data_IF_867983941630
#
_entry.id   IF_867983941630
#
_cell.length_a   1.000
_cell.length_b   1.000
_cell.length_c   1.000
_cell.angle_alpha   90.00
_cell.angle_beta   90.00
_cell.angle_gamma   90.00
#
_symmetry.space_group_name_H-M   'P 1'
#
loop_
_entity.id
_entity.type
_entity.pdbx_description
1 polymer ?
#
# COMPACT_ATOMS: atom_id res chain seq x y z
N UNK A 1 52.52 -26.53 6.04
CA UNK A 1 52.16 -25.25 4.98
C UNK A 1 50.86 -25.80 4.45
N UNK A 2 49.83 -25.98 4.38
CA UNK A 2 48.41 -26.48 3.87
C UNK A 2 47.21 -26.35 4.27
N UNK A 3 46.45 -24.84 4.46
CA UNK A 3 45.67 -23.99 4.30
C UNK A 3 43.96 -24.49 3.33
N UNK A 4 43.49 -25.80 4.01
CA UNK A 4 42.31 -25.93 3.26
C UNK A 4 41.75 -24.84 2.77
N UNK A 5 41.75 -24.90 1.62
CA UNK A 5 40.73 -23.81 0.78
C UNK A 5 39.16 -24.42 0.78
N UNK A 6 38.02 -23.94 1.77
CA UNK A 6 36.89 -24.04 1.60
C UNK A 6 36.50 -23.08 0.76
N UNK A 7 36.01 -24.29 -0.16
CA UNK A 7 35.43 -23.63 -1.43
C UNK A 7 33.54 -22.92 -0.92
N UNK A 8 33.36 -21.67 -0.97
CA UNK A 8 32.15 -21.61 -0.39
C UNK A 8 31.15 -21.95 -1.72
N UNK A 9 30.65 -22.82 -1.87
CA UNK A 9 29.29 -23.00 -2.53
C UNK A 9 28.48 -21.68 -2.92
N UNK A 10 28.50 -21.52 -3.95
CA UNK A 10 27.29 -20.33 -4.91
C UNK A 10 26.24 -20.14 -3.83
N UNK A 11 26.03 -18.77 -3.64
CA UNK A 11 24.80 -19.00 -2.97
C UNK A 11 23.85 -18.98 -3.95
N UNK A 12 22.49 -19.64 -4.30
CA UNK A 12 21.52 -20.07 -5.07
C UNK A 12 20.83 -18.39 -4.97
N UNK A 13 20.52 -17.89 -6.34
CA UNK A 13 19.86 -16.66 -6.37
C UNK A 13 18.57 -17.87 -6.35
N UNK A 14 17.52 -16.91 -5.09
CA UNK A 14 16.21 -17.78 -5.29
C UNK A 14 15.94 -17.08 -6.81
N UNK A 15 15.25 -18.32 -7.05
CA UNK A 15 14.55 -17.88 -8.52
C UNK A 15 13.36 -17.21 -8.38
N UNK A 16 12.91 -16.24 -9.74
CA UNK A 16 12.09 -15.20 -9.70
C UNK A 16 10.80 -15.96 -9.27
N UNK A 17 10.48 -15.79 -8.25
CA UNK A 17 8.98 -16.21 -8.24
C UNK A 17 7.88 -15.44 -9.42
N UNK A 18 8.01 -15.71 -10.40
CA UNK A 18 7.58 -15.69 -11.81
C UNK A 18 5.98 -16.22 -11.08
N UNK A 19 5.35 -16.87 -10.58
CA UNK A 19 4.25 -16.86 -10.30
C UNK A 19 3.26 -15.58 -11.08
N UNK A 20 3.81 -15.59 -12.36
CA UNK A 20 2.55 -14.77 -12.81
C UNK A 20 1.01 -15.98 -13.01
N UNK A 21 0.39 -15.83 -11.56
CA UNK A 21 -0.91 -15.66 -11.74
C UNK A 21 -1.33 -14.79 -12.61
N UNK A 22 -1.77 -15.31 -13.66
CA UNK A 22 -2.64 -14.84 -15.00
C UNK A 22 -3.76 -14.74 -14.31
N UNK A 23 -4.36 -13.93 -13.58
CA UNK A 23 -5.41 -13.53 -12.80
C UNK A 23 -6.66 -13.52 -14.66
N UNK A 24 -7.37 -14.07 -14.72
CA UNK A 24 -8.62 -14.02 -15.98
C UNK A 24 -8.65 -11.90 -16.16
N UNK A 25 -8.43 -11.61 -16.89
CA UNK A 25 -8.88 -10.72 -17.16
C UNK A 25 -9.98 -10.40 -16.89
N UNK A 26 -11.45 -9.84 -16.08
CA UNK A 26 -13.08 -9.85 -15.82
C UNK A 26 -13.67 -10.05 -17.32
N UNK A 27 -14.24 -11.08 -17.30
CA UNK A 27 -15.38 -10.60 -17.93
C UNK A 27 -16.16 -9.75 -18.75
N UNK A 28 -16.15 -9.11 -19.63
CA UNK A 28 -16.25 -7.73 -20.02
C UNK A 28 -18.03 -7.87 -20.34
N UNK A 29 -18.69 -8.93 -20.09
CA UNK A 29 -19.85 -9.08 -20.26
C UNK A 29 -20.78 -9.83 -19.07
N UNK A 30 -20.18 -9.61 -17.81
CA UNK A 30 -20.95 -10.45 -17.07
C UNK A 30 -21.55 -9.82 -16.08
N UNK A 31 -21.93 -8.24 -16.28
CA UNK A 31 -22.44 -7.61 -15.23
C UNK A 31 -23.81 -7.20 -15.21
N UNK A 32 -25.02 -7.53 -14.98
CA UNK A 32 -26.43 -7.24 -15.43
C UNK A 32 -26.59 -5.18 -15.12
N UNK A 33 -25.95 -5.20 -14.45
CA UNK A 33 -26.15 -3.46 -14.05
C UNK A 33 -25.29 -2.43 -13.79
N UNK A 34 -25.25 -1.06 -14.05
CA UNK A 34 -23.91 -0.57 -13.62
C UNK A 34 -23.45 -0.31 -12.58
N UNK A 35 -24.41 -0.61 -11.57
CA UNK A 35 -24.17 -0.73 -10.36
C UNK A 35 -23.27 -1.58 -10.07
N UNK A 36 -23.48 -2.78 -10.14
CA UNK A 36 -22.93 -4.23 -9.84
C UNK A 36 -21.63 -4.17 -10.63
N UNK A 37 -21.47 -3.50 -11.91
CA UNK A 37 -19.79 -3.17 -12.10
C UNK A 37 -19.03 -2.12 -11.80
N UNK A 38 -20.09 -1.07 -10.69
CA UNK A 38 -18.78 -0.17 -9.83
C UNK A 38 -18.47 -0.52 -8.57
N UNK A 39 -19.71 -2.04 -8.12
CA UNK A 39 -19.23 -2.86 -6.82
C UNK A 39 -18.68 -3.45 -7.13
N UNK A 40 -18.18 -4.22 -8.35
CA UNK A 40 -16.63 -5.37 -8.75
C UNK A 40 -15.65 -4.65 -8.57
N UNK A 41 -15.90 -3.45 -9.52
CA UNK A 41 -14.64 -2.36 -9.35
C UNK A 41 -13.88 -2.28 -7.50
N UNK A 42 -15.01 -2.13 -7.16
CA UNK A 42 -14.04 -1.75 -5.44
C UNK A 42 -13.84 -2.79 -4.95
N UNK A 43 -14.53 -3.90 -5.08
CA UNK A 43 -13.67 -5.43 -4.96
C UNK A 43 -12.11 -5.63 -5.57
N UNK A 44 -12.05 -5.15 -6.36
CA UNK A 44 -10.84 -4.99 -7.41
C UNK A 44 -10.12 -4.73 -6.81
N UNK A 45 -10.42 -3.24 -6.31
CA UNK A 45 -9.17 -2.40 -6.00
C UNK A 45 -8.85 -2.96 -4.59
N UNK A 46 -9.83 -3.60 -3.37
CA UNK A 46 -9.51 -4.32 -2.36
C UNK A 46 -8.68 -5.46 -2.39
N UNK A 47 -9.06 -6.03 -3.28
CA UNK A 47 -7.95 -7.59 -4.23
C UNK A 47 -6.83 -6.74 -4.11
N UNK A 48 -6.45 -6.05 -5.46
CA UNK A 48 -5.64 -5.98 -5.87
C UNK A 48 -4.50 -4.62 -6.12
N UNK A 49 -5.83 -3.36 -5.47
CA UNK A 49 -4.84 -2.18 -5.27
C UNK A 49 -3.42 -2.22 -5.09
N UNK A 50 -3.17 -2.96 -4.01
CA UNK A 50 -1.68 -3.22 -3.29
C UNK A 50 -0.47 -3.50 -4.53
N UNK A 51 -1.25 -4.19 -5.63
CA UNK A 51 -0.13 -3.90 -6.81
C UNK A 51 0.53 -2.86 -7.55
N UNK A 52 -0.79 -1.67 -7.52
CA UNK A 52 -0.16 -0.38 -7.89
C UNK A 52 -0.25 0.55 -6.79
N UNK A 53 0.53 0.39 -5.24
CA UNK A 53 0.33 0.58 -4.43
C UNK A 53 2.24 1.09 -4.20
N UNK A 54 2.22 2.74 -3.96
CA UNK A 54 3.40 3.79 -4.18
C UNK A 54 4.25 3.33 -2.82
N UNK A 55 4.96 2.13 -2.00
CA UNK A 55 5.26 1.46 -1.18
C UNK A 55 6.60 1.16 -1.06
N UNK A 56 7.56 1.58 -2.12
CA UNK A 56 9.04 1.51 -2.46
C UNK A 56 9.43 2.93 -2.25
N UNK A 57 10.00 3.32 -1.58
CA UNK A 57 10.56 4.61 -1.08
C UNK A 57 11.94 5.01 -1.88
N UNK A 58 12.51 3.53 -2.59
CA UNK A 58 13.46 3.30 -3.66
C UNK A 58 13.25 3.85 -5.24
N UNK A 59 11.89 3.65 -5.22
CA UNK A 59 11.20 3.65 -6.34
C UNK A 59 11.98 5.13 -6.73
N UNK A 60 12.01 5.12 -8.77
CA UNK A 60 12.44 6.57 -9.24
C UNK A 60 11.27 6.43 -10.24
N UNK A 61 10.98 5.83 -10.71
CA UNK A 61 9.65 6.13 -11.33
C UNK A 61 8.49 5.13 -11.36
N UNK A 62 7.84 6.24 -9.93
CA UNK A 62 6.26 5.89 -9.67
C UNK A 62 5.70 5.88 -10.80
N UNK A 63 5.39 6.36 -12.04
CA UNK A 63 4.48 6.13 -13.06
C UNK A 63 4.63 4.94 -13.84
N UNK A 64 5.54 4.28 -13.63
CA UNK A 64 5.90 2.66 -14.41
C UNK A 64 5.14 1.73 -13.72
N UNK A 65 4.35 1.83 -12.48
CA UNK A 65 3.41 0.53 -11.37
C UNK A 65 2.73 -0.52 -13.06
N UNK A 66 3.21 -1.41 -12.90
CA UNK A 66 2.25 -2.51 -13.92
C UNK A 66 0.42 -1.71 -13.96
N UNK A 67 0.34 -1.68 -15.14
CA UNK A 67 -0.96 -1.99 -15.28
C UNK A 67 -1.56 -2.87 -14.73
N UNK A 68 -2.35 -2.86 -13.77
CA UNK A 68 -3.44 -3.93 -13.93
C UNK A 68 -4.20 -3.56 -14.27
N UNK A 69 -4.63 -5.41 -14.73
CA UNK A 69 -6.31 -5.21 -15.86
C UNK A 69 -7.41 -5.04 -15.18
N UNK A 70 -7.52 -5.79 -13.56
CA UNK A 70 -8.51 -5.68 -13.33
C UNK A 70 -8.63 -4.54 -12.32
N UNK A 71 -7.89 -3.31 -12.33
CA UNK A 71 -8.02 -2.02 -12.18
C UNK A 71 -8.54 -0.89 -13.10
N UNK A 72 -8.65 -1.45 -14.26
CA UNK A 72 -10.06 -1.00 -14.72
C UNK A 72 -10.73 -0.60 -15.27
N UNK A 73 -11.59 0.46 -15.20
CA UNK A 73 -12.96 0.50 -14.97
C UNK A 73 -14.08 0.07 -16.38
N UNK A 74 -13.34 0.01 -17.36
CA UNK A 74 -13.63 -0.38 -18.96
C UNK A 74 -13.99 -1.71 -18.62
N UNK A 75 -13.25 -2.73 -17.93
CA UNK A 75 -13.01 -4.10 -17.55
C UNK A 75 -14.92 -4.51 -17.57
N UNK A 76 -15.26 -3.63 -16.27
CA UNK A 76 -16.27 -3.83 -15.98
C UNK A 76 -18.10 -2.94 -16.29
N UNK A 77 -17.31 -2.55 -17.80
CA UNK A 77 -17.87 -1.78 -18.17
C UNK A 77 -18.88 -0.37 -18.03
N UNK A 78 -17.62 -0.09 -17.27
CA UNK A 78 -18.26 1.78 -16.79
C UNK A 78 -17.24 2.86 -17.81
N UNK A 79 -17.80 3.15 -18.13
CA UNK A 79 -17.76 4.01 -19.11
C UNK A 79 -17.18 5.58 -18.23
N UNK A 80 -16.19 6.17 -18.81
CA UNK A 80 -16.23 7.63 -18.66
C UNK A 80 -16.99 8.97 -19.08
N UNK A 81 -18.35 8.53 -18.34
CA UNK A 81 -19.56 9.24 -18.42
C UNK A 81 -19.18 10.30 -17.19
N UNK A 82 -18.76 11.58 -17.15
CA UNK A 82 -18.87 12.55 -15.64
C UNK A 82 -20.34 12.63 -15.25
N UNK A 83 -21.53 12.44 -16.03
CA UNK A 83 -22.78 12.69 -15.51
C UNK A 83 -22.93 11.42 -14.78
N UNK A 84 -23.02 10.01 -14.81
CA UNK A 84 -23.35 8.66 -14.25
C UNK A 84 -22.37 9.01 -12.61
N UNK A 85 -23.83 9.03 -11.68
CA UNK A 85 -23.34 8.71 -10.69
C UNK A 85 -23.75 7.66 -9.98
N UNK A 86 -23.07 6.82 -9.05
CA UNK A 86 -23.37 5.15 -8.53
C UNK A 86 -23.18 5.63 -6.94
N UNK A 87 -24.10 4.91 -6.97
CA UNK A 87 -25.01 4.53 -4.84
C UNK A 87 -24.04 3.24 -4.77
N UNK A 88 -22.09 3.72 -3.69
CA UNK A 88 -21.70 2.97 -3.06
C UNK A 88 -21.69 2.57 -1.87
N UNK A 89 -21.58 1.40 -1.20
CA UNK A 89 -20.80 1.10 -0.32
C UNK A 89 -19.55 1.38 -0.20
N UNK A 90 -18.87 2.45 0.43
CA UNK A 90 -17.44 2.54 1.03
C UNK A 90 -17.36 2.98 2.30
N UNK A 91 -16.55 2.91 3.19
CA UNK A 91 -16.08 3.20 4.39
C UNK A 91 -17.37 2.79 5.65
N UNK A 92 -18.20 1.69 5.44
CA UNK A 92 -18.91 1.57 6.36
C UNK A 92 -20.37 2.37 5.78
N UNK A 93 -20.22 3.55 4.60
CA UNK A 93 -21.29 4.38 4.55
C UNK A 93 -21.42 4.13 3.08
N UNK A 94 -23.08 4.34 2.84
CA UNK A 94 -23.28 4.30 1.08
C UNK A 94 -23.18 5.85 0.85
N UNK A 95 -22.17 6.24 -0.21
CA UNK A 95 -22.19 7.57 -1.15
C UNK A 95 -22.65 7.28 -2.47
N UNK A 96 -22.99 8.47 -2.98
CA UNK A 96 -22.96 8.97 -4.83
C UNK A 96 -21.93 8.97 -4.88
N UNK A 97 -21.80 8.98 -5.28
CA UNK A 97 -19.99 9.02 -6.58
C UNK A 97 -20.07 8.48 -7.68
N UNK A 98 -19.66 9.94 -8.65
CA UNK A 98 -19.43 9.71 -10.11
C UNK A 98 -17.96 8.74 -9.85
N UNK A 99 -18.03 8.43 -11.38
CA UNK A 99 -16.74 7.38 -11.74
C UNK A 99 -15.40 8.01 -11.33
N UNK A 100 -15.13 9.20 -11.56
CA UNK A 100 -13.60 9.81 -11.42
C UNK A 100 -13.75 10.11 -9.97
N UNK A 101 -14.72 10.10 -9.06
CA UNK A 101 -14.67 10.34 -7.37
C UNK A 101 -14.42 9.12 -7.10
N UNK A 102 -15.04 7.83 -7.63
CA UNK A 102 -14.86 6.78 -7.34
C UNK A 102 -13.79 6.53 -7.26
N UNK A 103 -12.54 6.29 -8.42
CA UNK A 103 -11.87 6.24 -8.67
C UNK A 103 -10.76 6.78 -8.17
N UNK A 104 -10.70 8.01 -7.97
CA UNK A 104 -10.03 8.60 -6.99
C UNK A 104 -10.09 8.70 -5.14
N UNK A 105 -11.11 8.19 -5.13
CA UNK A 105 -11.09 7.58 -3.49
C UNK A 105 -10.45 6.22 -3.21
N UNK A 106 -10.78 5.14 -4.13
CA UNK A 106 -10.34 3.83 -4.33
C UNK A 106 -8.73 3.77 -4.57
N UNK A 107 -8.33 4.82 -4.98
CA UNK A 107 -7.19 4.95 -5.49
C UNK A 107 -5.58 5.95 -4.32
N UNK A 108 -7.15 6.93 -3.44
CA UNK A 108 -6.37 7.48 -2.21
C UNK A 108 -6.08 5.89 -1.19
N UNK A 109 -7.28 5.51 -1.26
CA UNK A 109 -7.46 4.09 -0.17
C UNK A 109 -6.37 2.95 -0.51
N UNK A 110 -6.33 2.62 -1.62
CA UNK A 110 -5.98 1.29 -1.54
C UNK A 110 -4.14 1.43 -2.63
N UNK A 111 -3.88 2.29 -3.51
CA UNK A 111 -2.82 2.89 -4.16
C UNK A 111 -1.64 3.99 -3.60
N UNK A 112 -1.58 4.64 -2.57
CA UNK A 112 -0.76 5.65 -1.99
C UNK A 112 0.48 4.42 -1.20
N UNK A 113 0.95 5.55 -0.27
CA UNK A 113 1.81 4.91 0.21
C UNK A 113 1.63 3.73 1.83
N UNK A 114 0.55 3.95 1.72
CA UNK A 114 -0.35 2.45 2.70
C UNK A 114 -1.22 1.59 1.92
N UNK A 115 -1.09 0.47 1.66
CA UNK A 115 -2.00 -0.44 1.44
C UNK A 115 -2.40 -1.44 2.20
N UNK A 116 -3.89 -2.12 1.82
CA UNK A 116 -4.16 -2.84 2.58
C UNK A 116 -4.72 -3.83 1.88
N UNK A 117 -4.05 -5.07 2.59
CA UNK A 117 -3.90 -6.36 1.86
C UNK A 117 -4.89 -7.43 2.38
N UNK A 118 -6.04 -8.00 2.94
CA UNK A 118 -7.11 -8.27 3.84
C UNK A 118 -7.92 -9.62 3.24
N UNK A 119 -8.33 -9.84 1.94
CA UNK A 119 -9.05 -10.42 1.40
C UNK A 119 -8.33 -11.99 1.89
N UNK A 120 -7.67 -12.44 2.50
CA UNK A 120 -7.04 -13.45 3.11
C UNK A 120 -7.71 -13.68 4.84
N UNK A 121 -8.20 -12.42 4.99
CA UNK A 121 -8.84 -12.79 6.61
C UNK A 121 -10.34 -13.27 6.17
N UNK A 122 -10.20 -14.58 6.70
CA UNK A 122 -11.44 -15.23 6.88
C UNK A 122 -12.76 -14.79 7.66
N UNK A 123 -12.34 -14.01 8.90
CA UNK A 123 -13.47 -13.31 9.38
C UNK A 123 -13.97 -12.23 8.73
N UNK A 124 -15.40 -12.06 7.98
CA UNK A 124 -16.00 -10.97 7.33
C UNK A 124 -16.63 -10.01 8.40
N UNK A 125 -16.80 -9.97 9.32
CA UNK A 125 -16.85 -8.89 9.77
C UNK A 125 -15.27 -7.93 10.38
N UNK A 126 -14.09 -8.84 10.91
CA UNK A 126 -12.95 -8.09 10.78
C UNK A 126 -12.60 -8.03 9.38
N UNK A 127 -12.33 -7.99 7.98
CA UNK A 127 -12.34 -7.86 6.98
C UNK A 127 -13.13 -6.55 6.71
N UNK A 128 -14.72 -6.43 6.90
CA UNK A 128 -15.16 -5.57 6.81
C UNK A 128 -14.97 -4.34 7.57
N UNK A 129 -13.94 -4.45 8.56
CA UNK A 129 -14.17 -3.88 9.43
C UNK A 129 -12.70 -2.45 9.13
N UNK A 130 -12.09 -3.89 8.34
CA UNK A 130 -10.22 -3.22 7.98
C UNK A 130 -10.72 -2.57 6.57
N UNK A 131 -11.65 -2.41 5.80
CA UNK A 131 -11.89 -2.10 4.82
C UNK A 131 -12.76 -0.63 5.09
N UNK A 132 -14.11 -1.01 6.06
CA UNK A 132 -14.16 0.22 6.71
C UNK A 132 -13.20 1.41 7.33
N UNK A 133 -12.30 0.79 7.93
CA UNK A 133 -11.11 2.01 8.42
C UNK A 133 -10.36 2.21 6.98
N UNK A 134 -10.01 1.68 6.62
CA UNK A 134 -9.04 2.29 5.23
C UNK A 134 -9.70 2.99 4.47
N UNK A 135 -11.09 2.94 4.06
CA UNK A 135 -12.19 3.98 2.91
C UNK A 135 -12.28 4.80 3.87
N UNK A 136 -12.46 4.94 4.90
CA UNK A 136 -13.02 5.98 5.98
C UNK A 136 -11.78 7.40 6.33
N UNK A 137 -10.63 6.32 6.14
CA UNK A 137 -9.54 7.83 6.46
C UNK A 137 -8.99 8.78 5.40
N UNK A 138 -9.67 8.58 3.97
CA UNK A 138 -9.33 9.40 2.65
C UNK A 138 -9.92 10.63 3.05
N UNK A 139 -11.17 10.67 3.91
CA UNK A 139 -11.74 12.16 4.35
C UNK A 139 -11.25 13.05 5.47
N UNK A 140 -10.24 12.01 6.49
CA UNK A 140 -10.11 12.62 7.96
C UNK A 140 -8.66 12.40 8.36
N UNK A 141 -7.89 12.08 7.73
CA UNK A 141 -6.41 11.75 7.99
C UNK A 141 -5.06 13.32 7.89
N UNK A 142 -5.70 14.39 7.97
CA UNK A 142 -4.20 15.54 7.68
C UNK A 142 -4.14 15.83 9.26
N UNK A 143 -2.82 15.65 9.17
CA UNK A 143 -1.82 15.67 10.52
C UNK A 143 -1.76 17.15 10.47
N UNK A 144 -1.98 18.09 11.98
CA UNK A 144 -1.76 19.30 12.27
C UNK A 144 -0.18 19.27 11.45
N UNK A 145 -0.26 20.75 11.71
CA UNK A 145 1.44 21.22 11.38
C UNK A 145 2.30 20.84 13.17
N UNK A 146 1.79 20.94 13.91
CA UNK A 146 2.71 20.39 15.25
C UNK A 146 2.55 19.34 15.05
N UNK A 147 1.64 18.10 14.63
CA UNK A 147 1.94 16.42 14.54
C UNK A 147 3.04 16.35 13.51
N UNK A 148 3.12 17.58 12.60
CA UNK A 148 3.69 16.68 11.42
C UNK A 148 5.49 17.35 12.18
N UNK A 149 5.60 18.47 12.57
CA UNK A 149 6.88 19.14 13.41
C UNK A 149 7.10 17.92 14.17
N UNK A 150 6.26 17.33 15.24
CA UNK A 150 6.76 16.24 16.22
C UNK A 150 7.61 15.02 15.46
N UNK A 151 6.62 14.90 14.68
CA UNK A 151 7.20 13.52 13.60
C UNK A 151 8.74 14.10 13.05
N UNK A 152 8.50 15.31 12.60
CA UNK A 152 10.15 15.08 12.07
C UNK A 152 11.08 15.47 13.59
N UNK A 153 10.81 16.12 14.53
CA UNK A 153 11.61 15.70 15.65
C UNK A 153 12.23 15.16 15.62
N UNK A 154 11.56 13.83 16.25
CA UNK A 154 11.66 12.17 16.48
C UNK A 154 12.56 11.62 14.97
N UNK A 155 11.99 12.13 14.03
CA UNK A 155 12.80 11.47 12.68
C UNK A 155 14.77 11.94 13.02
N UNK A 156 14.61 13.35 13.22
CA UNK A 156 16.25 13.88 13.30
C UNK A 156 16.69 13.76 14.61
N UNK A 157 15.53 13.34 15.49
CA UNK A 157 16.66 13.05 17.09
C UNK A 157 16.85 10.94 16.84
N UNK A 158 16.40 10.53 16.07
CA UNK A 158 17.04 9.25 15.68
C UNK A 158 18.21 8.64 14.34
N UNK A 159 18.09 9.85 13.56
CA UNK A 159 18.90 10.43 12.91
C UNK A 159 20.64 10.75 13.14
N UNK A 160 20.10 11.64 14.18
CA UNK A 160 21.50 12.14 14.92
C UNK A 160 21.82 11.09 16.23
N UNK A 161 21.00 10.22 16.12
CA UNK A 161 21.57 9.27 17.15
C UNK A 161 22.50 7.93 16.49
N UNK A 162 22.30 7.77 15.58
CA UNK A 162 23.03 6.69 14.15
C UNK A 162 24.19 7.56 14.06
N UNK A 163 24.13 8.97 13.60
CA UNK A 163 25.78 9.47 13.49
C UNK A 163 26.39 9.62 14.95
N UNK A 164 25.94 10.07 15.93
CA UNK A 164 26.84 9.89 17.21
C UNK A 164 27.40 8.56 17.30
N UNK A 165 27.09 7.29 16.98
CA UNK A 165 26.97 6.35 17.20
C UNK A 165 28.29 6.06 16.41
N UNK A 166 28.08 6.06 15.10
CA UNK A 166 29.14 6.24 14.29
C UNK A 166 30.57 6.51 14.29
N UNK A 167 30.25 8.26 14.76
CA UNK A 167 31.28 8.97 15.09
C UNK A 167 32.14 8.29 16.41
N UNK A 168 31.63 8.11 17.67
CA UNK A 168 32.14 7.69 19.32
C UNK A 168 32.80 6.22 19.15
N UNK A 169 31.91 5.01 18.16
CA UNK A 169 32.24 3.70 18.09
C UNK A 169 32.81 3.40 16.95
N UNK A 170 33.81 3.55 16.04
CA UNK A 170 34.05 2.93 14.90
C UNK A 170 34.23 1.90 14.64
N UNK A 171 34.72 1.30 15.43
CA UNK A 171 35.05 -0.42 15.48
C UNK A 171 34.02 -1.77 15.82
N UNK A 172 32.54 -0.77 16.50
CA UNK A 172 31.88 -1.44 16.81
C UNK A 172 30.78 -1.99 15.97
N UNK A 173 30.16 -3.21 16.02
CA UNK A 173 29.26 -3.30 14.63
C UNK A 173 27.40 -2.60 15.39
N UNK A 174 27.49 -1.91 14.43
CA UNK A 174 26.12 -0.91 15.06
C UNK A 174 25.17 -1.29 14.53
N UNK A 175 24.64 -2.49 13.76
CA UNK A 175 23.41 -3.10 13.41
C UNK A 175 22.92 -1.11 12.62
N UNK A 176 22.71 -0.50 11.96
CA UNK A 176 22.11 0.91 11.87
C UNK A 176 20.99 0.88 11.32
N UNK A 177 19.99 2.05 11.73
CA UNK A 177 18.81 2.01 11.48
C UNK A 177 18.80 2.83 10.26
N UNK A 178 19.99 3.70 9.36
CA UNK A 178 19.65 4.14 8.39
C UNK A 178 19.02 4.33 7.60
N UNK A 179 18.03 4.77 7.10
CA UNK A 179 16.96 4.37 6.04
C UNK A 179 15.34 3.84 6.83
N UNK A 180 15.78 3.57 7.28
CA UNK A 180 14.67 2.93 8.49
C UNK A 180 13.79 3.57 9.62
N UNK A 181 14.14 5.22 10.02
CA UNK A 181 14.45 6.04 11.21
C UNK A 181 13.07 5.71 11.69
N UNK A 182 11.93 5.83 10.20
CA UNK A 182 10.78 5.76 10.66
C UNK A 182 9.87 4.66 11.59
N UNK A 183 10.48 3.77 11.70
CA UNK A 183 10.46 2.65 12.92
C UNK A 183 10.72 2.96 13.84
N UNK A 184 11.41 4.24 14.42
CA UNK A 184 11.11 4.93 15.67
C UNK A 184 9.75 6.06 15.88
N UNK A 185 9.11 6.28 15.09
CA UNK A 185 8.45 7.06 15.06
C UNK A 185 6.77 5.80 15.42
N UNK A 186 7.41 5.34 14.29
CA UNK A 186 6.13 4.10 14.36
C UNK A 186 6.02 3.41 16.19
N UNK A 187 7.06 2.90 16.55
CA UNK A 187 7.42 2.13 17.72
C UNK A 187 6.62 3.33 18.79
N UNK A 188 7.04 4.80 18.84
CA UNK A 188 6.94 5.35 19.82
C UNK A 188 5.56 6.19 19.59
N UNK A 189 4.47 5.92 18.40
CA UNK A 189 3.03 6.37 18.25
C UNK A 189 2.19 5.07 18.65
N UNK A 190 2.81 3.81 18.74
CA UNK A 190 2.34 2.39 19.20
C UNK A 190 2.27 2.47 20.93
N UNK A 191 3.27 3.10 21.54
CA UNK A 191 3.09 2.56 23.29
C UNK A 191 2.54 4.51 23.80
N UNK A 192 2.72 5.11 22.83
CA UNK A 192 1.36 6.35 23.65
C UNK A 192 0.52 6.47 23.07
N UNK A 193 -0.19 5.44 22.28
CA UNK A 193 -1.73 5.23 21.90
C UNK A 193 -2.00 4.02 22.97
#
# INVERSE_FOLDING_TARGET
MALSTLELLPVAQPAPVGGETSLAAPDKTGYPDLFSGAEALVEAYRLHGYCQASINPLDRSPHESPLVAELDPRAYGLAFDESASYLIHLGGAARTLTLPELIGHLRASYCGSISLESAHVRATAQRQWLYAQMEGRTASSKSTVRDSLNIFAKLAAAEGFEHFQRAHYPRHKQFSLEGSESLVVLLKTVVEK
#
